data_IF_961315612398
#
_entry.id   IF_961315612398
#
_cell.length_a   1.000
_cell.length_b   1.000
_cell.length_c   1.000
_cell.angle_alpha   90.00
_cell.angle_beta   90.00
_cell.angle_gamma   90.00
#
_symmetry.space_group_name_H-M   'P 1'
#
loop_
_entity.id
_entity.type
_entity.pdbx_description
1 polymer ?
#
# COMPACT_ATOMS: atom_id res chain seq x y z
N UNK A 1 22.09 -1.94 -6.38
CA UNK A 1 21.58 -2.56 -7.69
C UNK A 1 22.76 -3.11 -8.10
N UNK A 2 23.91 -3.19 -8.10
CA UNK A 2 25.25 -3.97 -8.71
C UNK A 2 25.25 -5.14 -7.49
N UNK A 3 25.17 -5.08 -6.13
CA UNK A 3 24.87 -6.33 -5.82
C UNK A 3 23.86 -7.28 -5.64
N UNK A 4 22.70 -7.16 -6.45
CA UNK A 4 21.74 -8.06 -6.66
C UNK A 4 22.09 -8.85 -8.42
N UNK A 5 22.33 -7.75 -9.20
CA UNK A 5 23.37 -8.53 -10.19
C UNK A 5 23.61 -9.91 -10.31
N UNK A 6 25.11 -9.82 -9.22
CA UNK A 6 25.67 -10.77 -8.75
C UNK A 6 25.78 -11.53 -8.81
N UNK A 7 24.50 -11.80 -7.32
CA UNK A 7 23.95 -12.91 -6.56
C UNK A 7 22.69 -13.75 -8.12
N UNK A 8 22.81 -13.57 -9.01
CA UNK A 8 21.98 -14.05 -9.95
C UNK A 8 22.81 -15.35 -10.86
N UNK A 9 24.27 -15.46 -10.67
CA UNK A 9 25.12 -16.48 -11.44
C UNK A 9 25.41 -17.21 -10.65
N UNK A 10 25.37 -17.24 -9.30
CA UNK A 10 25.67 -18.34 -8.64
C UNK A 10 24.44 -19.27 -8.01
N UNK A 11 23.59 -19.35 -9.30
CA UNK A 11 22.60 -20.94 -8.92
C UNK A 11 23.39 -22.03 -8.34
N UNK A 12 22.78 -22.80 -7.36
CA UNK A 12 23.33 -23.68 -6.66
C UNK A 12 23.07 -25.69 -8.18
N UNK A 13 24.08 -25.57 -8.80
CA UNK A 13 24.11 -27.52 -9.24
C UNK A 13 23.58 -28.13 -8.44
N UNK A 14 22.47 -28.42 -9.35
CA UNK A 14 21.60 -29.71 -8.27
C UNK A 14 22.52 -31.04 -7.85
N UNK A 15 22.24 -31.52 -6.50
CA UNK A 15 22.78 -32.51 -6.26
C UNK A 15 24.50 -32.73 -4.84
N UNK A 16 24.48 -31.70 -4.67
CA UNK A 16 25.38 -32.07 -3.68
C UNK A 16 24.99 -31.58 -1.92
N UNK A 17 25.72 -31.81 -1.10
CA UNK A 17 25.34 -31.04 0.02
C UNK A 17 25.89 -29.45 0.29
N UNK A 18 24.53 -28.55 0.59
CA UNK A 18 25.34 -26.80 0.59
C UNK A 18 26.51 -26.43 1.26
N UNK A 19 27.26 -25.88 0.27
CA UNK A 19 28.39 -25.76 0.85
C UNK A 19 28.66 -25.04 1.92
N UNK A 20 29.49 -24.28 2.71
CA UNK A 20 29.75 -23.11 3.47
C UNK A 20 29.40 -22.09 3.21
N UNK A 21 29.64 -22.19 2.26
CA UNK A 21 29.24 -20.16 1.09
C UNK A 21 27.77 -20.39 1.04
N UNK A 22 27.48 -21.43 0.77
CA UNK A 22 25.85 -21.84 0.75
C UNK A 22 24.78 -21.02 1.61
N UNK A 23 25.49 -21.74 2.73
CA UNK A 23 24.86 -21.65 4.40
C UNK A 23 24.99 -20.05 4.67
N UNK A 24 25.83 -19.32 4.39
CA UNK A 24 26.16 -17.83 4.57
C UNK A 24 25.10 -17.27 3.89
N UNK A 25 25.38 -17.25 2.54
CA UNK A 25 24.26 -16.50 1.69
C UNK A 25 23.12 -16.91 2.49
N UNK A 26 22.07 -18.14 2.80
CA UNK A 26 21.26 -18.32 3.65
C UNK A 26 20.95 -17.48 4.94
N UNK A 27 21.75 -17.84 5.84
CA UNK A 27 22.12 -16.66 7.09
C UNK A 27 21.89 -15.24 6.64
N UNK A 28 22.56 -15.00 5.73
CA UNK A 28 22.69 -13.10 5.18
C UNK A 28 21.23 -13.14 4.88
N UNK A 29 20.59 -13.40 4.01
CA UNK A 29 18.88 -13.29 3.15
C UNK A 29 18.46 -13.46 4.28
N UNK A 30 18.08 -14.59 5.31
CA UNK A 30 17.63 -14.76 6.79
C UNK A 30 17.43 -13.57 7.73
N UNK A 31 18.91 -12.88 7.32
CA UNK A 31 19.27 -12.08 8.50
C UNK A 31 18.75 -10.37 7.61
N UNK A 32 18.59 -10.21 6.38
CA UNK A 32 18.20 -9.21 5.80
C UNK A 32 16.69 -9.40 5.96
N UNK A 33 16.00 -10.20 6.16
CA UNK A 33 14.74 -10.85 5.90
C UNK A 33 14.31 -10.53 7.50
N UNK A 34 14.80 -10.62 8.35
CA UNK A 34 14.82 -10.33 9.96
C UNK A 34 14.31 -8.93 10.37
N UNK A 35 15.80 -8.11 9.60
CA UNK A 35 16.17 -6.58 9.26
C UNK A 35 15.25 -6.10 8.89
N UNK A 36 14.30 -6.19 8.02
CA UNK A 36 13.19 -5.39 6.84
C UNK A 36 12.77 -5.66 7.76
N UNK A 37 12.25 -6.99 8.36
CA UNK A 37 10.58 -7.30 9.20
C UNK A 37 10.80 -5.84 10.58
N UNK A 38 11.96 -6.26 11.41
CA UNK A 38 12.13 -5.76 12.65
C UNK A 38 11.74 -4.22 12.34
N UNK A 39 12.43 -3.49 10.65
CA UNK A 39 12.19 -2.27 10.45
C UNK A 39 10.68 -1.57 10.23
N UNK A 40 10.32 -2.66 9.60
CA UNK A 40 8.62 -2.48 9.43
C UNK A 40 8.15 -2.42 10.78
N UNK A 41 8.12 -3.64 11.67
CA UNK A 41 7.26 -3.61 12.99
C UNK A 41 7.72 -2.26 14.01
N UNK A 42 8.63 -1.65 13.52
CA UNK A 42 9.53 -0.57 14.61
C UNK A 42 8.42 1.10 14.21
N UNK A 43 8.83 0.76 12.49
CA UNK A 43 7.52 1.67 11.94
C UNK A 43 6.38 1.72 12.08
N UNK A 44 5.33 0.97 12.58
CA UNK A 44 4.34 0.42 12.65
C UNK A 44 3.72 0.58 14.10
N UNK A 45 4.87 0.73 15.09
CA UNK A 45 5.10 0.83 16.63
C UNK A 45 4.97 2.53 16.90
N UNK A 46 6.01 2.86 15.79
CA UNK A 46 6.26 4.36 15.79
C UNK A 46 4.72 5.38 15.49
N UNK A 47 4.04 4.52 14.33
CA UNK A 47 2.95 4.96 13.52
C UNK A 47 1.59 4.68 14.63
N UNK A 48 1.64 4.18 15.57
CA UNK A 48 0.54 3.50 16.52
C UNK A 48 1.00 4.85 17.60
N UNK A 49 2.67 4.99 18.32
CA UNK A 49 3.04 5.77 18.86
C UNK A 49 2.33 7.23 19.19
N UNK A 50 2.04 7.95 17.78
CA UNK A 50 1.65 9.19 16.59
C UNK A 50 0.19 9.08 16.82
N UNK A 51 -0.29 7.94 16.87
CA UNK A 51 -1.51 8.02 16.98
C UNK A 51 -2.49 8.10 18.10
N UNK A 52 -2.13 8.99 19.30
CA UNK A 52 -3.04 9.06 20.74
C UNK A 52 -3.77 10.31 20.34
N UNK A 53 -3.56 10.64 18.65
CA UNK A 53 -4.32 11.92 18.51
C UNK A 53 -5.36 11.34 17.79
N UNK A 54 -7.05 11.36 18.15
CA UNK A 54 -7.56 10.75 16.99
C UNK A 54 -8.00 11.21 15.67
N UNK A 55 -7.08 10.26 14.73
CA UNK A 55 -6.96 10.55 13.19
C UNK A 55 -7.78 9.80 12.71
N UNK A 56 -8.99 10.64 12.23
CA UNK A 56 -10.21 10.66 11.17
C UNK A 56 -9.76 9.68 9.78
N UNK A 57 -10.31 9.07 9.38
CA UNK A 57 -9.80 8.60 7.85
C UNK A 57 -10.25 10.09 6.99
N UNK A 58 -10.88 11.27 6.95
CA UNK A 58 -10.60 12.43 6.46
C UNK A 58 -9.34 13.18 6.71
N UNK A 59 -8.91 13.20 7.57
CA UNK A 59 -7.67 13.96 8.44
C UNK A 59 -6.61 12.86 7.34
N UNK A 60 -7.02 11.66 7.54
CA UNK A 60 -5.79 11.07 6.70
C UNK A 60 -5.41 10.80 5.72
N UNK A 61 -6.13 11.28 5.26
CA UNK A 61 -6.47 11.53 3.09
C UNK A 61 -5.92 13.14 3.08
N UNK A 62 -6.41 13.36 3.53
CA UNK A 62 -6.23 15.00 3.32
C UNK A 62 -4.80 15.61 4.15
N UNK A 63 -4.22 14.86 4.95
CA UNK A 63 -2.85 14.91 5.21
C UNK A 63 -1.49 14.40 4.07
N UNK A 64 -2.14 12.88 4.04
CA UNK A 64 -1.27 12.45 2.90
C UNK A 64 -1.35 13.27 1.48
N UNK A 65 -2.33 13.35 1.21
CA UNK A 65 -2.61 14.29 -0.15
C UNK A 65 -1.70 15.93 0.00
N UNK A 66 -1.67 16.35 0.57
CA UNK A 66 -1.23 17.73 1.14
C UNK A 66 0.19 17.84 1.13
N UNK A 67 0.92 16.39 1.01
CA UNK A 67 1.90 16.06 1.48
C UNK A 67 3.05 15.94 -0.21
N UNK A 68 1.90 15.41 -1.20
CA UNK A 68 2.69 15.08 -2.41
C UNK A 68 2.42 16.38 -2.88
N UNK A 69 4.38 16.82 -3.74
CA UNK A 69 3.87 18.21 -4.23
C UNK A 69 4.86 18.06 -5.87
N UNK A 70 4.78 17.07 -6.14
CA UNK A 70 4.83 16.65 -7.59
C UNK A 70 4.14 16.88 -8.52
N UNK A 71 2.49 16.30 -7.90
CA UNK A 71 1.34 16.23 -8.67
C UNK A 71 0.69 16.84 -7.75
N UNK A 72 -0.92 17.05 -8.39
CA UNK A 72 -1.79 17.54 -7.60
C UNK A 72 -2.79 16.11 -7.04
N UNK A 73 -2.97 16.54 -5.73
CA UNK A 73 -3.89 15.08 -5.29
C UNK A 73 -5.31 15.74 -5.02
N UNK A 74 -5.95 16.02 -6.04
CA UNK A 74 -7.32 16.26 -5.48
C UNK A 74 -8.36 15.04 -4.34
N UNK A 75 -8.99 15.75 -3.13
CA UNK A 75 -9.74 14.81 -2.55
C UNK A 75 -11.25 15.16 -2.41
N UNK A 76 -11.94 14.19 -2.92
CA UNK A 76 -13.55 14.92 -2.39
C UNK A 76 -13.70 13.47 -1.22
N UNK A 77 -14.41 14.14 -0.24
CA UNK A 77 -15.24 13.71 0.60
C UNK A 77 -16.50 13.34 0.51
N UNK A 78 -17.17 12.49 0.33
CA UNK A 78 -18.50 11.97 0.68
C UNK A 78 -19.36 11.38 1.48
N UNK A 79 -20.83 11.86 2.43
CA UNK A 79 -20.66 11.35 3.81
C UNK A 79 -20.38 12.16 5.22
N UNK A 80 -20.40 11.78 6.09
CA UNK A 80 -19.67 11.63 7.24
C UNK A 80 -19.04 11.17 7.93
N UNK A 81 -17.75 11.65 8.34
CA UNK A 81 -16.33 10.59 8.98
C UNK A 81 -17.11 10.73 10.45
N UNK A 82 -17.27 9.74 10.65
CA UNK A 82 -18.11 9.39 12.10
C UNK A 82 -16.33 8.45 13.04
N UNK A 83 -16.79 8.31 14.25
CA UNK A 83 -15.92 7.47 15.13
C UNK A 83 -15.87 6.32 14.80
N UNK A 84 -16.99 5.35 13.92
CA UNK A 84 -16.91 4.37 13.55
C UNK A 84 -16.12 3.65 12.63
N UNK A 85 -15.75 4.27 11.84
CA UNK A 85 -14.93 4.61 10.51
C UNK A 85 -13.01 4.58 11.29
N UNK A 86 -12.69 5.32 12.83
CA UNK A 86 -11.61 5.85 12.94
C UNK A 86 -10.56 4.49 12.86
N UNK A 87 -10.69 3.25 12.78
CA UNK A 87 -10.45 2.11 13.25
C UNK A 87 -9.85 1.30 11.64
N UNK A 88 -10.45 2.46 10.33
CA UNK A 88 -9.75 2.23 9.37
C UNK A 88 -8.75 3.00 9.18
N UNK A 89 -8.51 3.94 9.39
CA UNK A 89 -8.00 5.50 9.02
C UNK A 89 -6.58 4.73 8.99
N UNK A 90 -5.64 3.68 9.83
CA UNK A 90 -4.64 2.70 9.02
C UNK A 90 -4.53 2.03 8.12
N UNK A 91 -5.02 1.50 8.06
CA UNK A 91 -5.69 0.78 6.30
C UNK A 91 -5.75 1.48 5.28
N UNK A 92 -6.77 2.71 5.44
CA UNK A 92 -6.79 3.93 4.44
C UNK A 92 -5.37 4.42 3.86
N UNK A 93 -4.47 4.90 5.33
CA UNK A 93 -3.41 5.24 5.20
C UNK A 93 -2.56 4.67 4.47
N UNK A 94 -2.14 3.28 4.68
CA UNK A 94 -1.42 2.34 4.34
C UNK A 94 -1.69 1.96 2.25
N UNK A 95 -3.04 1.83 2.10
CA UNK A 95 -3.30 1.85 0.81
C UNK A 95 -2.97 2.78 0.09
N UNK A 96 -3.45 4.09 0.60
CA UNK A 96 -3.16 5.59 -0.37
C UNK A 96 -1.59 6.12 -0.22
N UNK A 97 -0.62 5.67 0.63
CA UNK A 97 0.54 6.15 0.39
C UNK A 97 1.36 4.96 -0.61
N UNK A 98 0.61 3.64 -0.69
CA UNK A 98 1.40 2.97 -2.04
C UNK A 98 0.80 3.51 -2.96
N UNK A 99 -0.69 3.86 -3.19
CA UNK A 99 -1.30 4.09 -4.41
C UNK A 99 -0.24 5.29 -5.21
N UNK A 100 -0.11 6.61 -3.81
CA UNK A 100 0.44 7.71 -4.20
C UNK A 100 1.83 7.53 -4.71
N UNK A 101 2.79 6.53 -4.08
CA UNK A 101 3.93 6.36 -4.50
C UNK A 101 4.43 5.60 -6.06
N UNK A 102 3.00 4.49 -5.96
CA UNK A 102 3.10 3.65 -7.34
C UNK A 102 2.71 4.86 -8.44
N UNK A 103 1.75 5.75 -8.09
CA UNK A 103 1.53 7.18 -9.37
C UNK A 103 3.14 7.86 -10.01
N UNK A 104 3.84 8.53 -8.55
CA UNK A 104 4.91 9.26 -8.61
C UNK A 104 6.03 8.29 -9.16
N UNK A 105 6.06 6.95 -9.04
CA UNK A 105 7.24 6.61 -9.91
C UNK A 105 7.01 5.50 -11.06
N UNK A 106 5.87 5.27 -11.68
CA UNK A 106 5.47 4.72 -12.59
C UNK A 106 4.65 5.06 -13.61
N UNK A 107 3.75 5.99 -13.01
CA UNK A 107 2.46 6.46 -13.81
C UNK A 107 3.04 7.73 -14.81
N UNK A 108 3.61 8.38 -14.84
CA UNK A 108 4.13 9.48 -15.15
C UNK A 108 2.32 10.66 -15.47
N UNK A 109 1.73 10.48 -13.96
CA UNK A 109 0.63 11.44 -14.41
C UNK A 109 0.99 12.36 -13.86
N UNK A 110 -0.25 13.12 -14.20
CA UNK A 110 -0.46 14.79 -14.31
C UNK A 110 -1.11 15.37 -12.91
N UNK A 111 -2.29 14.42 -12.49
CA UNK A 111 -2.77 14.15 -11.78
C UNK A 111 -3.29 13.35 -10.93
N UNK A 112 -3.64 13.16 -9.70
CA UNK A 112 -4.31 11.96 -8.71
C UNK A 112 -5.76 12.58 -8.14
N UNK A 113 -6.69 11.56 -8.25
CA UNK A 113 -8.09 12.41 -7.57
C UNK A 113 -8.49 11.00 -6.39
N UNK A 114 -8.87 11.59 -4.99
CA UNK A 114 -8.96 10.29 -4.09
C UNK A 114 -10.54 10.86 -3.75
N UNK A 115 -11.17 9.80 -3.87
CA UNK A 115 -12.93 10.27 -3.46
C UNK A 115 -13.33 8.81 -2.45
N UNK A 116 -13.32 9.65 -1.03
CA UNK A 116 -13.38 8.71 0.38
C UNK A 116 -15.30 9.01 0.49
N UNK A 117 -15.94 7.88 0.23
CA UNK A 117 -17.64 7.90 0.68
C UNK A 117 -17.41 6.68 1.62
N UNK A 118 -18.51 7.51 2.73
CA UNK A 118 -19.00 7.01 4.26
C UNK A 118 -20.24 6.64 3.49
N UNK A 119 -20.62 5.05 4.01
CA UNK A 119 -21.29 4.62 3.79
C UNK A 119 -22.26 3.90 5.13
N UNK A 120 -23.05 3.79 5.55
CA UNK A 120 -24.03 3.41 6.83
C UNK A 120 -22.79 2.36 7.50
N UNK A 121 -22.97 1.09 6.69
CA UNK A 121 -21.72 -0.07 6.87
C UNK A 121 -20.71 -0.24 6.16
N UNK A 122 -19.92 0.69 5.41
CA UNK A 122 -18.82 0.16 4.64
C UNK A 122 -18.20 1.91 4.06
N UNK A 123 -16.85 2.00 4.21
CA UNK A 123 -16.18 3.16 3.59
C UNK A 123 -15.16 2.52 2.12
N UNK A 124 -16.21 3.31 1.34
CA UNK A 124 -15.46 3.20 -0.22
C UNK A 124 -14.57 4.23 0.05
N UNK A 125 -13.74 4.04 -0.82
CA UNK A 125 -12.04 4.75 -1.40
C UNK A 125 -11.98 4.14 -3.11
N UNK A 126 -11.91 5.16 -3.64
CA UNK A 126 -11.43 5.47 -4.98
C UNK A 126 -10.50 6.15 -5.45
N UNK A 127 -8.90 5.35 -5.75
CA UNK A 127 -8.23 6.24 -6.33
C UNK A 127 -8.06 6.35 -7.69
N UNK A 128 -7.64 7.04 -8.28
CA UNK A 128 -7.01 7.16 -9.84
C UNK A 128 -6.21 8.29 -10.31
N UNK A 129 -5.62 7.82 -10.91
CA UNK A 129 -4.40 8.46 -12.16
C UNK A 129 -4.80 8.73 -13.47
N UNK A 130 -4.34 10.16 -14.20
CA UNK A 130 -4.57 10.09 -15.35
C UNK A 130 -3.10 9.15 -16.10
N UNK A 131 -1.85 8.93 -15.34
CA UNK A 131 -1.02 8.69 -15.86
C UNK A 131 -1.77 7.56 -17.10
N UNK A 132 0.13 6.92 -18.14
CA UNK A 132 0.28 6.08 -18.94
C UNK A 132 -0.53 4.62 -19.14
N UNK A 133 -1.17 4.45 -17.85
CA UNK A 133 -2.05 3.38 -17.22
C UNK A 133 -0.83 2.01 -17.56
N UNK A 134 -1.40 0.97 -17.89
CA UNK A 134 -1.02 -0.42 -18.65
C UNK A 134 -2.16 -1.72 -19.11
N UNK A 135 -1.17 -2.29 -19.92
CA UNK A 135 -2.42 -3.27 -20.90
C UNK A 135 -2.49 -4.43 -19.89
N UNK A 136 -2.24 -4.42 -19.26
CA UNK A 136 -2.63 -5.78 -18.42
C UNK A 136 -1.22 -5.35 -16.98
N UNK A 137 -2.23 -5.70 -15.37
CA UNK A 137 -1.77 -5.43 -13.96
C UNK A 137 -0.90 -6.50 -14.50
N UNK A 138 0.22 -6.20 -13.59
CA UNK A 138 0.79 -7.23 -12.99
C UNK A 138 1.02 -7.34 -11.51
N UNK A 139 0.84 -8.39 -11.21
CA UNK A 139 0.76 -8.35 -9.65
C UNK A 139 2.03 -7.78 -8.67
N UNK A 140 2.67 -7.19 -8.45
CA UNK A 140 3.56 -6.36 -7.80
C UNK A 140 3.66 -6.64 -6.78
N UNK A 141 4.50 -6.38 -5.84
CA UNK A 141 4.81 -6.34 -4.16
C UNK A 141 3.98 -5.14 -3.51
N UNK A 142 3.59 -3.56 -4.42
CA UNK A 142 2.46 -2.96 -4.09
C UNK A 142 1.19 -3.19 -4.00
N UNK A 143 0.42 -3.88 -5.22
CA UNK A 143 -0.73 -4.14 -5.78
C UNK A 143 -0.79 -5.22 -4.91
N UNK A 144 -0.15 -6.61 -4.50
CA UNK A 144 0.05 -7.20 -3.11
C UNK A 144 -0.50 -6.84 -1.73
N UNK A 145 0.32 -5.75 -1.41
CA UNK A 145 0.08 -5.08 -0.14
C UNK A 145 -1.27 -4.21 -0.14
N UNK A 146 -1.40 -3.67 -1.17
CA UNK A 146 -2.78 -3.27 -1.04
C UNK A 146 -3.95 -4.37 -0.48
N UNK A 147 -4.06 -5.35 -1.47
CA UNK A 147 -5.17 -6.20 -1.61
C UNK A 147 -5.25 -6.89 0.05
N UNK A 148 -4.07 -7.52 0.07
CA UNK A 148 -3.83 -8.34 1.58
C UNK A 148 -3.84 -7.13 2.96
N UNK A 149 -3.91 -6.24 2.94
CA UNK A 149 -4.06 -4.67 3.53
C UNK A 149 -6.20 -4.60 3.39
N UNK A 150 -6.25 -4.97 2.26
CA UNK A 150 -7.59 -4.71 1.91
C UNK A 150 -8.49 -5.88 3.08
N UNK A 151 -8.04 -7.11 2.54
CA UNK A 151 -8.62 -8.81 3.09
C UNK A 151 -8.56 -8.63 3.81
N UNK A 152 -7.33 -8.26 4.86
CA UNK A 152 -7.08 -8.37 6.41
C UNK A 152 -8.42 -7.69 7.04
N UNK A 153 -8.60 -6.36 6.64
CA UNK A 153 -9.64 -5.46 7.37
C UNK A 153 -11.31 -6.10 6.66
N UNK A 154 -11.29 -6.64 6.14
CA UNK A 154 -12.44 -7.82 6.00
C UNK A 154 -13.32 -6.95 4.34
N UNK A 155 -12.47 -6.53 3.63
CA UNK A 155 -12.70 -5.94 2.51
C UNK A 155 -12.30 -6.10 1.01
N UNK A 156 -12.87 -5.69 0.10
CA UNK A 156 -12.75 -5.98 -1.27
C UNK A 156 -12.20 -4.61 -2.05
N UNK A 157 -10.93 -5.15 -2.99
CA UNK A 157 -10.35 -4.02 -3.83
C UNK A 157 -10.04 -4.72 -5.29
N UNK A 158 -10.78 -3.86 -6.31
CA UNK A 158 -10.41 -3.75 -7.66
C UNK A 158 -9.37 -3.17 -7.78
N UNK A 159 -9.00 -3.51 -9.68
CA UNK A 159 -8.02 -2.43 -10.03
C UNK A 159 -8.60 -2.71 -11.50
N UNK A 160 -8.10 -1.53 -11.96
CA UNK A 160 -8.65 -1.29 -13.31
C UNK A 160 -7.39 -0.20 -14.13
N UNK A 161 -6.93 -0.70 -15.36
CA UNK A 161 -6.08 0.15 -16.27
C UNK A 161 -5.97 -0.34 -17.42
N UNK A 162 -6.40 0.83 -18.65
CA UNK A 162 -5.40 0.43 -19.74
C UNK A 162 -4.72 1.38 -20.19
N UNK A 163 -4.25 1.01 -21.30
CA UNK A 163 -2.54 1.62 -21.85
C UNK A 163 -3.48 3.07 -22.40
N UNK A 164 -3.21 4.18 -21.95
CA UNK A 164 -3.10 5.74 -21.75
C UNK A 164 -4.60 6.37 -21.04
N UNK A 165 -4.74 5.72 -20.37
CA UNK A 165 -6.46 5.47 -19.32
C UNK A 165 -5.65 5.50 -17.58
N UNK A 166 -4.75 5.67 -17.20
CA UNK A 166 -4.27 5.50 -16.45
C UNK A 166 -4.75 4.36 -15.38
N UNK A 167 -4.28 4.83 -13.95
CA UNK A 167 -4.65 3.23 -13.55
C UNK A 167 -5.62 3.84 -12.27
N UNK A 168 -6.42 2.49 -11.71
CA UNK A 168 -7.86 3.31 -10.94
C UNK A 168 -7.68 1.81 -9.77
N UNK A 169 -7.96 2.05 -8.33
CA UNK A 169 -8.26 1.49 -7.40
C UNK A 169 -9.42 1.61 -6.87
N UNK A 170 -10.34 0.36 -6.90
CA UNK A 170 -11.67 0.86 -6.23
C UNK A 170 -11.42 -0.51 -4.87
N UNK A 171 -12.05 0.35 -3.34
CA UNK A 171 -12.41 -0.43 -2.31
C UNK A 171 -13.28 -0.26 -1.61
N UNK A 172 -13.75 -1.25 -1.50
CA UNK A 172 -14.60 -1.07 -0.10
C UNK A 172 -14.35 -2.01 1.23
N UNK A 173 -14.19 -1.03 2.29
CA UNK A 173 -14.00 -1.60 3.39
C UNK A 173 -15.07 -2.17 4.60
N UNK A 174 -15.70 -2.72 5.66
CA UNK A 174 -16.66 -2.79 6.28
C UNK A 174 -16.11 -2.13 7.44
N UNK A 175 -17.45 -1.22 8.06
CA UNK A 175 -17.54 -0.89 9.13
C UNK A 175 -17.78 -2.20 10.19
N UNK A 176 -16.97 -2.49 11.19
CA UNK A 176 -17.48 -3.53 11.92
C UNK A 176 -18.39 -2.63 13.69
N UNK A 177 -19.56 -3.36 13.45
CA UNK A 177 -20.88 -2.75 14.22
C UNK A 177 -19.31 -3.17 16.05
N UNK A 178 -19.26 -1.71 16.71
CA UNK A 178 -18.47 -2.20 18.03
C UNK A 178 -19.79 -2.22 18.64
N UNK A 179 -20.10 -3.82 18.89
CA UNK A 179 -21.06 -4.28 19.85
C UNK A 179 -20.83 -3.84 21.29
N UNK A 180 -21.30 -3.29 21.45
CA UNK A 180 -21.41 -2.40 23.32
C UNK A 180 -21.50 -3.35 24.25
#
# INVERSE_FOLDING_TARGET
RLMRTQMKELAPQEGGEPSQDDKIYEYMAQAQELVTGGIRELRCSINEMRREKETTVTGTVEDLAGRVKEIPVEVEIQGEDSQVYTCLAPVVYGILREAITNCLKYAAASRMDVIVKFERDSLKLFIFDDGCGCESIRESNGIRGIRERTEKAGGTVRFFSAEGEGFQIYLSLPVKEQKT
#
